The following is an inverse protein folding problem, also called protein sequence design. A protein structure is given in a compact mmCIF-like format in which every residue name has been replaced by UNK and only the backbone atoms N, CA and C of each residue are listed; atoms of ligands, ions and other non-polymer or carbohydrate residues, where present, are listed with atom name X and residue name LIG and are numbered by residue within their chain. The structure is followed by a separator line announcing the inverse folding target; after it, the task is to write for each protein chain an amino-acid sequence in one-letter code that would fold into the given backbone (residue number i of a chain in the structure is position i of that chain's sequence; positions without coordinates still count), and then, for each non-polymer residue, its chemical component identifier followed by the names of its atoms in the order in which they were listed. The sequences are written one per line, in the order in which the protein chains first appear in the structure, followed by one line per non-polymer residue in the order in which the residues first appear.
data_IF_306378948740
#
_entry.id   IF_306378948740
#
_cell.length_a   1.000
_cell.length_b   1.000
_cell.length_c   1.000
_cell.angle_alpha   90.00
_cell.angle_beta   90.00
_cell.angle_gamma   90.00
#
_symmetry.space_group_name_H-M   'P 1'
#
loop_
_entity.id
_entity.type
_entity.pdbx_description
1 polymer ?
#
# COMPACT_ATOMS: atom_id res chain seq x y z
N UNK A 1 -25.55 -4.96 20.95
CA UNK A 1 -24.72 -4.24 20.73
C UNK A 1 -24.63 -4.09 19.12
N UNK A 2 -23.94 -3.08 19.00
CA UNK A 2 -24.24 -1.96 17.42
C UNK A 2 -23.64 -3.25 16.71
N UNK A 3 -23.83 -3.96 15.67
CA UNK A 3 -23.54 -4.84 15.12
C UNK A 3 -23.43 -4.34 13.72
N UNK A 4 -23.38 -2.94 13.58
CA UNK A 4 -23.29 -2.20 11.90
C UNK A 4 -21.48 -1.20 11.96
N UNK A 5 -20.95 -1.54 11.21
CA UNK A 5 -19.85 -0.17 11.21
C UNK A 5 -19.99 0.32 9.86
N UNK A 6 -19.90 1.73 10.09
CA UNK A 6 -19.32 2.41 9.09
C UNK A 6 -17.81 2.73 8.27
N UNK A 7 -17.63 2.09 7.23
CA UNK A 7 -16.34 1.98 6.31
C UNK A 7 -16.46 2.95 5.06
N UNK A 8 -15.01 3.35 4.88
CA UNK A 8 -14.56 4.06 4.42
C UNK A 8 -13.64 3.81 3.46
N UNK A 9 -13.81 3.66 2.22
CA UNK A 9 -12.19 3.19 0.94
C UNK A 9 -12.04 4.21 0.42
N UNK A 10 -10.76 5.11 0.24
CA UNK A 10 -10.04 5.64 -0.84
C UNK A 10 -9.75 5.01 -2.04
N UNK A 11 -10.15 5.54 -3.65
CA UNK A 11 -10.00 5.21 -4.77
C UNK A 11 -9.86 6.30 -5.68
N UNK A 12 -8.99 5.91 -6.84
CA UNK A 12 -8.98 6.80 -7.34
C UNK A 12 -9.69 6.52 -9.07
N UNK A 13 -10.59 5.50 -8.88
CA UNK A 13 -11.20 4.89 -9.80
C UNK A 13 -12.49 4.56 -9.19
N UNK A 14 -13.59 5.20 -10.52
CA UNK A 14 -15.34 4.77 -10.10
C UNK A 14 -15.84 3.53 -10.16
N UNK A 15 -16.20 2.80 -9.14
CA UNK A 15 -16.39 1.50 -9.48
C UNK A 15 -18.30 0.94 -8.47
N UNK A 16 -19.32 0.55 -8.83
CA UNK A 16 -20.19 0.08 -8.17
C UNK A 16 -20.32 -1.67 -7.34
N UNK A 17 -19.41 -2.16 -7.77
CA UNK A 17 -19.37 -3.04 -6.88
C UNK A 17 -17.60 -3.53 -6.57
N UNK A 18 -17.50 -4.10 -5.49
CA UNK A 18 -16.20 -4.86 -5.02
C UNK A 18 -16.09 -6.00 -5.59
N UNK A 19 -14.95 -5.92 -6.18
CA UNK A 19 -14.12 -6.83 -6.82
C UNK A 19 -12.72 -7.27 -6.24
N UNK A 20 -12.67 -8.20 -5.59
CA UNK A 20 -12.12 -8.46 -4.70
C UNK A 20 -10.39 -9.11 -5.57
N UNK A 21 -10.45 -9.09 -7.00
CA UNK A 21 -9.74 -9.51 -7.76
C UNK A 21 -8.57 -8.58 -8.27
N UNK A 22 -9.23 -7.15 -7.90
CA UNK A 22 -8.24 -5.98 -8.14
C UNK A 22 -7.25 -5.28 -7.18
N UNK A 23 -7.62 -6.19 -5.98
CA UNK A 23 -6.57 -6.54 -5.19
C UNK A 23 -5.01 -6.64 -4.81
N UNK A 24 -4.34 -5.64 -5.31
CA UNK A 24 -3.30 -6.44 -5.37
C UNK A 24 -2.29 -6.72 -4.05
N UNK A 25 -1.36 -7.54 -4.48
CA UNK A 25 -1.01 -8.13 -3.47
C UNK A 25 0.18 -8.00 -2.76
N UNK A 26 0.53 -8.76 -1.60
CA UNK A 26 1.65 -8.59 -0.74
C UNK A 26 1.56 -7.15 0.09
N UNK A 27 -0.55 -7.23 0.69
CA UNK A 27 -0.57 -5.95 1.78
C UNK A 27 -0.83 -6.55 2.86
N UNK A 28 -1.02 -5.94 3.70
CA UNK A 28 -0.70 -6.40 5.37
C UNK A 28 -1.57 -7.03 5.64
N UNK A 29 -2.84 -7.65 5.80
CA UNK A 29 -3.69 -8.96 5.77
C UNK A 29 -3.78 -9.00 4.53
N UNK A 30 -2.85 -9.39 3.28
CA UNK A 30 -3.38 -10.20 1.94
C UNK A 30 -4.09 -9.81 1.43
N UNK A 31 -4.65 -10.01 0.05
CA UNK A 31 -5.67 -10.08 -0.99
C UNK A 31 -6.83 -9.84 -0.28
N UNK A 32 -7.48 -8.30 -0.40
CA UNK A 32 -8.76 -8.23 -0.16
C UNK A 32 -9.06 -6.99 0.07
N UNK A 33 -10.72 -6.56 0.29
CA UNK A 33 -11.17 -4.92 0.12
C UNK A 33 -10.53 -4.05 0.92
N UNK A 34 -10.22 -3.42 1.42
CA UNK A 34 -9.65 -2.77 2.35
C UNK A 34 -10.17 -1.24 2.55
N UNK A 35 -10.53 -0.83 3.78
CA UNK A 35 -11.47 0.47 4.40
C UNK A 35 -11.24 0.51 5.57
N UNK A 36 -11.59 1.69 6.47
CA UNK A 36 -11.29 2.16 7.71
C UNK A 36 -12.77 3.20 8.03
N UNK A 37 -12.64 3.09 9.14
CA UNK A 37 -13.93 3.56 10.11
C UNK A 37 -13.47 5.29 9.88
N UNK A 38 -12.15 5.72 9.57
CA UNK A 38 -11.90 6.89 9.47
C UNK A 38 -11.76 7.86 8.50
N UNK A 39 -12.77 8.69 8.07
CA UNK A 39 -12.64 9.01 7.03
C UNK A 39 -11.67 10.11 6.36
N UNK A 40 -11.00 10.73 7.22
CA UNK A 40 -9.95 11.40 7.03
C UNK A 40 -8.39 10.66 6.14
N UNK A 41 -8.74 9.42 7.00
CA UNK A 41 -7.41 8.47 6.48
C UNK A 41 -7.85 7.85 4.66
N UNK A 42 -9.04 7.67 4.57
CA UNK A 42 -9.41 7.22 3.17
C UNK A 42 -9.29 7.97 2.47
N UNK A 43 -9.77 9.31 2.80
CA UNK A 43 -9.41 10.84 1.85
C UNK A 43 -7.67 10.63 1.96
N UNK A 44 -6.99 10.82 2.42
CA UNK A 44 -5.88 10.73 1.97
C UNK A 44 -5.63 9.64 1.22
N UNK A 45 -5.89 8.55 1.23
CA UNK A 45 -5.33 7.62 0.35
C UNK A 45 -5.85 7.49 -0.83
N UNK A 46 -7.31 8.01 -0.88
CA UNK A 46 -7.48 8.66 -2.07
C UNK A 46 -6.55 9.15 -3.05
N UNK A 47 -5.90 10.35 -2.36
CA UNK A 47 -5.16 11.54 -2.83
C UNK A 47 -3.39 10.56 -3.39
N UNK A 48 -3.23 9.53 -2.57
CA UNK A 48 -1.99 8.78 -2.66
C UNK A 48 -2.33 7.84 -3.77
N UNK A 49 -3.78 7.11 -3.98
CA UNK A 49 -3.59 6.68 -5.17
C UNK A 49 -3.66 7.46 -6.70
N UNK A 50 -4.47 8.21 -6.42
CA UNK A 50 -4.18 9.78 -7.45
C UNK A 50 -2.70 9.99 -7.83
N UNK A 51 -2.13 10.41 -7.16
CA UNK A 51 -0.60 10.61 -7.22
C UNK A 51 -0.31 9.75 -7.91
N UNK A 52 0.12 8.13 -6.80
CA UNK A 52 0.53 7.11 -7.77
C UNK A 52 0.03 6.61 -9.09
N UNK A 53 -1.03 6.78 -9.52
CA UNK A 53 -1.73 5.88 -10.62
C UNK A 53 -2.39 6.65 -11.87
N UNK A 54 -2.72 8.43 -10.96
CA UNK A 54 -3.83 9.16 -12.20
C UNK A 54 -5.26 8.57 -11.66
N UNK A 55 -5.74 8.33 -12.64
CA UNK A 55 -7.70 8.11 -13.03
C UNK A 55 -8.45 9.26 -12.77
N UNK A 56 -9.69 8.38 -12.89
CA UNK A 56 -10.87 9.86 -13.06
C UNK A 56 -11.10 10.96 -12.19
N UNK A 57 -10.43 10.77 -10.69
CA UNK A 57 -10.27 11.77 -9.43
C UNK A 57 -10.12 11.05 -8.34
N UNK A 58 -10.36 11.62 -6.97
CA UNK A 58 -10.78 11.03 -5.82
C UNK A 58 -11.89 11.01 -5.32
N UNK A 59 -11.89 9.59 -4.68
CA UNK A 59 -13.33 9.20 -4.73
C UNK A 59 -12.82 8.63 -3.22
N UNK A 60 -14.12 8.75 -2.31
CA UNK A 60 -14.21 8.48 -0.99
C UNK A 60 -15.31 7.43 -1.10
N UNK A 61 -15.43 6.21 -1.01
CA UNK A 61 -16.57 5.44 -1.40
C UNK A 61 -17.12 4.94 -0.01
N UNK A 62 -18.32 4.79 0.57
CA UNK A 62 -19.08 4.96 2.06
C UNK A 62 -19.58 3.57 1.78
N UNK A 63 -19.88 2.69 3.03
CA UNK A 63 -20.18 1.68 3.15
C UNK A 63 -20.82 1.49 4.73
N UNK A 64 -21.44 0.04 4.74
CA UNK A 64 -22.63 -0.39 6.30
C UNK A 64 -21.55 -1.60 6.17
N UNK A 65 -21.15 -2.07 7.17
CA UNK A 65 -20.63 -3.70 7.44
C UNK A 65 -22.15 -3.98 8.30
N UNK A 66 -22.18 -5.23 8.76
CA UNK A 66 -23.19 -5.98 8.81
C UNK A 66 -22.17 -7.08 9.87
N UNK A 67 -22.01 -7.06 11.02
CA UNK A 67 -21.11 -7.89 11.65
C UNK A 67 -22.07 -9.22 12.02
N UNK A 68 -21.76 -10.35 12.15
CA UNK A 68 -22.77 -11.87 12.23
C UNK A 68 -21.75 -12.37 13.01
N UNK A 69 -22.45 -13.13 13.78
CA UNK A 69 -21.82 -14.94 14.11
C UNK A 69 -21.16 -15.61 13.09
N UNK A 70 -21.84 -15.81 11.65
CA UNK A 70 -21.69 -16.37 10.50
C UNK A 70 -20.04 -16.07 10.06
N UNK A 71 -19.53 -15.00 10.39
CA UNK A 71 -18.65 -14.24 10.15
C UNK A 71 -17.05 -14.39 11.13
N UNK A 72 -16.32 -15.45 10.11
CA UNK A 72 -14.87 -15.30 10.51
C UNK A 72 -13.92 -14.13 10.74
N UNK A 73 -14.16 -13.28 11.88
CA UNK A 73 -13.58 -11.95 12.48
C UNK A 73 -12.08 -12.34 13.29
N UNK A 74 -11.24 -12.24 12.60
CA UNK A 74 -9.57 -11.36 13.27
C UNK A 74 -9.89 -9.98 13.77
N UNK A 75 -9.33 -9.97 15.17
CA UNK A 75 -9.36 -8.64 15.53
C UNK A 75 -8.10 -8.45 16.35
N UNK A 76 -7.42 -7.55 16.07
CA UNK A 76 -5.86 -7.40 16.56
C UNK A 76 -6.15 -6.04 17.65
N UNK A 77 -6.16 -6.05 18.73
CA UNK A 77 -6.30 -4.94 19.67
C UNK A 77 -5.31 -3.74 19.78
N UNK A 78 -4.16 -3.83 18.65
CA UNK A 78 -3.05 -2.81 18.90
C UNK A 78 -2.22 -3.49 18.14
N UNK A 79 -0.68 -2.69 18.28
CA UNK A 79 0.33 -2.99 17.38
C UNK A 79 1.03 -4.14 18.05
N UNK A 80 0.87 -5.91 18.29
CA UNK A 80 0.51 -6.43 19.04
C UNK A 80 1.92 -7.10 18.11
N UNK A 81 2.69 -8.33 18.18
CA UNK A 81 3.21 -9.35 18.24
C UNK A 81 2.87 -10.37 16.53
N UNK A 82 1.38 -10.59 17.40
CA UNK A 82 0.57 -11.20 16.16
C UNK A 82 0.08 -10.79 15.31
N UNK A 83 0.00 -9.16 15.21
CA UNK A 83 -0.21 -8.63 14.03
C UNK A 83 0.98 -8.06 13.20
N UNK A 84 2.39 -7.87 13.56
CA UNK A 84 3.55 -8.09 13.11
C UNK A 84 3.59 -9.31 11.92
N UNK A 85 3.08 -9.88 12.92
CA UNK A 85 3.38 -11.64 12.56
C UNK A 85 2.75 -11.86 11.26
N UNK A 86 1.51 -10.99 10.74
CA UNK A 86 0.35 -11.29 10.45
C UNK A 86 0.64 -10.65 9.10
N UNK A 87 0.99 -9.02 9.40
CA UNK A 87 2.05 -8.12 8.07
C UNK A 87 3.49 -8.89 7.68
N UNK A 88 4.16 -9.35 8.31
CA UNK A 88 5.07 -9.91 7.90
C UNK A 88 5.11 -11.00 6.81
N UNK A 89 4.34 -12.01 7.22
CA UNK A 89 3.58 -13.36 6.56
C UNK A 89 3.15 -13.30 5.09
N UNK A 90 1.96 -11.81 4.97
CA UNK A 90 1.37 -11.63 4.16
C UNK A 90 2.23 -10.84 3.22
N UNK A 91 3.32 -9.78 3.67
CA UNK A 91 4.04 -9.43 2.97
C UNK A 91 5.03 -9.66 1.55
N UNK A 92 5.43 -11.00 3.13
CA UNK A 92 6.50 -12.08 1.93
C UNK A 92 6.09 -13.21 1.35
N UNK A 93 5.16 -13.38 1.32
CA UNK A 93 4.60 -14.65 0.71
C UNK A 93 3.36 -14.27 -0.50
N UNK A 94 2.78 -13.31 0.08
CA UNK A 94 1.95 -12.96 -1.08
C UNK A 94 0.53 -13.52 -0.38
N UNK A 95 -0.73 -13.41 -1.23
CA UNK A 95 -1.56 -14.08 -1.31
C UNK A 95 -2.54 -13.77 -0.40
N UNK A 96 -3.08 -14.77 0.51
CA UNK A 96 -4.14 -14.55 1.88
C UNK A 96 -2.97 -15.28 2.78
N UNK A 97 -2.57 -15.24 4.27
CA UNK A 97 -1.94 -15.95 4.87
C UNK A 97 -2.85 -16.55 6.11
N UNK A 98 -4.52 -16.59 6.01
CA UNK A 98 -5.09 -17.00 7.07
C UNK A 98 -6.49 -17.15 6.35
N UNK A 99 -7.55 -17.78 7.31
CA UNK A 99 -8.90 -18.10 6.98
C UNK A 99 -10.09 -17.37 7.07
N UNK A 100 -9.20 -16.39 8.04
CA UNK A 100 -10.98 -15.14 8.24
C UNK A 100 -11.64 -14.49 6.93
N UNK A 101 -12.45 -14.51 7.28
CA UNK A 101 -14.04 -13.72 6.24
C UNK A 101 -13.06 -12.39 6.91
N UNK A 102 -12.91 -11.46 7.60
CA UNK A 102 -12.46 -9.81 7.45
C UNK A 102 -11.37 -10.25 9.07
N UNK A 103 -10.29 -9.24 8.49
CA UNK A 103 -9.15 -8.58 9.76
C UNK A 103 -9.40 -7.10 9.81
N UNK A 104 -9.70 -6.62 11.42
CA UNK A 104 -9.80 -5.82 11.63
C UNK A 104 -8.34 -5.38 12.45
N UNK A 105 -7.75 -4.10 12.33
CA UNK A 105 -6.45 -3.91 13.30
C UNK A 105 -5.77 -3.04 12.75
N UNK A 106 -4.90 -2.55 13.89
CA UNK A 106 -3.76 -1.44 13.27
C UNK A 106 -3.60 -0.72 11.58
N UNK A 107 -3.75 0.19 11.26
CA UNK A 107 -3.36 0.05 9.84
C UNK A 107 -1.82 0.86 9.71
N UNK A 108 -0.46 0.09 8.79
CA UNK A 108 0.72 0.27 8.71
C UNK A 108 0.64 2.13 8.11
N UNK A 109 0.16 2.83 9.04
CA UNK A 109 0.49 4.60 8.51
C UNK A 109 1.89 4.93 8.09
N UNK A 110 2.36 6.11 7.80
CA UNK A 110 3.29 6.72 7.39
C UNK A 110 4.32 6.97 8.86
N UNK A 111 3.44 7.09 9.68
CA UNK A 111 4.65 6.98 11.21
C UNK A 111 5.63 5.62 11.72
N UNK A 112 4.71 4.54 10.83
CA UNK A 112 5.04 3.30 11.82
C UNK A 112 5.47 2.45 10.41
N UNK A 113 5.29 2.73 9.41
CA UNK A 113 5.90 1.95 8.08
C UNK A 113 7.61 1.46 8.16
N UNK A 114 7.91 2.72 8.17
CA UNK A 114 9.40 2.23 7.96
C UNK A 114 9.68 1.23 9.08
N UNK A 115 9.52 1.11 10.32
CA UNK A 115 9.68 0.13 11.77
C UNK A 115 9.17 -0.97 11.09
N UNK A 116 8.05 -0.91 10.11
CA UNK A 116 7.49 -2.40 9.66
C UNK A 116 8.54 -2.93 8.32
N UNK A 117 8.86 -2.04 7.71
CA UNK A 117 9.33 -2.15 6.41
C UNK A 117 10.97 -3.02 6.85
N UNK A 118 11.40 -2.33 7.93
CA UNK A 118 12.76 -2.78 8.54
C UNK A 118 12.14 -4.29 9.00
N UNK A 119 11.12 -4.89 9.91
CA UNK A 119 11.32 -6.06 10.52
C UNK A 119 10.54 -6.99 9.14
N UNK A 120 9.86 -6.21 7.83
CA UNK A 120 9.71 -7.19 7.21
C UNK A 120 11.27 -8.00 6.67
N UNK A 121 11.89 -6.76 6.65
CA UNK A 121 13.15 -6.86 5.85
C UNK A 121 14.04 -7.77 6.62
N UNK A 122 14.01 -8.17 8.09
CA UNK A 122 14.40 -9.02 8.95
C UNK A 122 15.64 -8.14 9.15
N UNK A 123 15.78 -6.63 9.07
CA UNK A 123 17.13 -6.05 9.56
C UNK A 123 16.42 -5.96 11.25
N UNK A 124 15.49 -5.40 11.72
CA UNK A 124 14.93 -5.40 13.15
C UNK A 124 14.13 -7.10 13.04
N UNK A 125 14.40 -7.23 14.85
CA UNK A 125 14.08 -8.61 15.37
C UNK A 125 12.63 -8.20 15.61
N UNK A 126 11.48 -9.27 16.26
CA UNK A 126 9.91 -8.68 16.39
C UNK A 126 9.94 -8.16 17.67
N UNK A 127 11.01 -7.87 18.66
CA UNK A 127 11.32 -7.64 20.07
C UNK A 127 11.60 -6.00 19.93
N UNK A 128 12.90 -5.82 19.05
CA UNK A 128 13.11 -4.33 18.31
C UNK A 128 12.04 -3.86 17.39
N UNK A 129 11.33 -4.33 17.30
CA UNK A 129 10.45 -3.39 16.64
C UNK A 129 9.08 -3.47 16.99
N UNK A 130 9.00 -4.20 18.28
CA UNK A 130 7.83 -3.42 18.97
C UNK A 130 7.96 -2.57 20.38
N UNK A 131 9.72 -2.51 20.35
CA UNK A 131 9.86 -1.06 21.06
C UNK A 131 10.00 -0.33 20.58
N UNK A 132 10.09 -0.13 18.79
CA UNK A 132 10.02 1.36 18.13
C UNK A 132 8.69 1.78 18.06
N UNK A 133 7.76 0.42 17.76
CA UNK A 133 6.43 0.77 18.02
C UNK A 133 5.56 1.29 19.28
N UNK A 134 5.97 1.15 19.75
CA UNK A 134 5.79 1.32 21.67
C UNK A 134 4.30 2.80 21.67
N UNK A 135 5.69 3.90 21.12
CA UNK A 135 4.89 5.69 21.27
C UNK A 135 4.14 5.89 20.32
N UNK A 136 4.13 4.83 19.24
CA UNK A 136 2.55 5.09 18.36
C UNK A 136 1.44 4.64 18.80
N UNK A 137 -0.05 5.46 18.02
CA UNK A 137 -0.95 5.42 17.78
C UNK A 137 -1.42 5.04 16.74
N UNK A 138 -2.01 4.03 16.10
CA UNK A 138 -2.29 3.67 14.57
C UNK A 138 -4.30 3.65 14.76
N UNK A 139 -4.60 4.60 13.72
CA UNK A 139 -6.22 4.26 13.39
C UNK A 139 -6.22 2.76 12.97
N UNK A 140 -7.60 2.11 12.75
CA UNK A 140 -8.02 0.82 12.36
C UNK A 140 -7.97 0.77 10.68
N UNK A 141 -7.71 -0.30 10.06
CA UNK A 141 -8.18 -1.08 8.47
C UNK A 141 -9.11 -1.93 8.93
N UNK A 142 -10.10 -2.46 8.21
CA UNK A 142 -10.81 -3.26 8.08
C UNK A 142 -10.40 -3.82 6.65
N UNK A 143 -10.47 -5.10 6.25
CA UNK A 143 -10.60 -5.58 5.21
C UNK A 143 -11.23 -7.12 4.91
N UNK A 144 -12.06 -7.20 3.82
CA UNK A 144 -12.79 -8.03 3.64
C UNK A 144 -12.46 -9.20 2.68
N UNK A 145 -12.03 -10.28 2.62
CA UNK A 145 -11.57 -11.50 2.16
C UNK A 145 -12.28 -12.18 1.32
N UNK A 146 -13.78 -12.40 1.76
CA UNK A 146 -14.35 -13.59 0.93
C UNK A 146 -15.75 -12.81 0.26
N UNK A 147 -16.30 -13.70 -0.26
CA UNK A 147 -17.55 -13.09 -1.01
C UNK A 147 -18.21 -13.04 -0.23
N UNK A 148 -18.35 -14.23 1.07
CA UNK A 148 -19.08 -14.45 1.92
C UNK A 148 -19.21 -12.98 3.06
N UNK A 149 -17.97 -12.62 3.21
CA UNK A 149 -18.03 -11.07 3.76
C UNK A 149 -18.69 -9.89 2.70
N UNK A 150 -18.67 -10.12 1.86
CA UNK A 150 -19.12 -8.82 1.00
C UNK A 150 -20.48 -8.55 0.83
N UNK A 151 -21.06 -9.94 1.16
CA UNK A 151 -22.45 -10.44 1.64
C UNK A 151 -23.00 -9.15 2.41
N UNK A 152 -22.13 -8.98 3.43
CA UNK A 152 -23.24 -8.25 4.64
C UNK A 152 -22.56 -6.50 4.31
N UNK A 153 -21.81 -6.22 3.74
CA UNK A 153 -20.95 -5.07 3.45
C UNK A 153 -22.39 -4.45 2.16
N UNK A 154 -23.04 -2.98 2.48
CA UNK A 154 -23.84 -2.19 1.88
C UNK A 154 -23.17 -1.19 1.46
N UNK A 155 -23.16 -0.60 0.40
CA UNK A 155 -22.76 0.67 -0.52
C UNK A 155 -23.87 1.63 -0.32
N UNK A 156 -23.34 2.67 0.65
CA UNK A 156 -23.96 3.65 0.67
C UNK A 156 -23.77 5.01 -0.08
N UNK A 157 -22.97 4.98 -0.27
CA UNK A 157 -22.45 6.53 -1.67
C UNK A 157 -21.26 6.23 -2.16
N UNK A 158 -20.72 7.59 -2.48
CA UNK A 158 -19.37 8.10 -2.85
C UNK A 158 -19.54 9.50 -2.26
N UNK A 159 -18.41 10.17 -2.35
CA UNK A 159 -17.83 11.14 -2.52
C UNK A 159 -16.76 11.46 -3.45
N UNK A 160 -16.74 12.92 -4.33
CA UNK A 160 -15.58 13.33 -5.04
C UNK A 160 -14.76 14.27 -4.10
N UNK A 161 -13.66 14.15 -4.18
CA UNK A 161 -12.51 14.86 -3.63
C UNK A 161 -12.27 16.47 -4.43
N UNK A 162 -12.62 17.40 -4.35
CA UNK A 162 -11.75 18.87 -4.73
C UNK A 162 -10.41 18.60 -5.36
N UNK A 163 -10.12 19.02 -6.50
CA UNK A 163 -8.77 18.89 -6.56
C UNK A 163 -7.72 19.25 -5.53
N UNK A 164 -6.79 18.98 -5.71
CA UNK A 164 -5.33 19.62 -4.66
C UNK A 164 -5.22 20.72 -6.11
N UNK A 165 -4.84 21.72 -4.98
CA UNK A 165 -3.89 22.72 -5.92
C UNK A 165 -2.58 22.00 -6.22
N UNK A 166 -2.14 22.17 -7.11
CA UNK A 166 -1.03 21.66 -7.47
C UNK A 166 0.07 22.66 -7.29
N UNK A 167 0.83 22.59 -5.96
CA UNK A 167 2.04 23.16 -5.40
C UNK A 167 2.89 23.13 -6.69
N UNK A 168 2.75 24.22 -7.09
CA UNK A 168 3.99 24.73 -8.11
C UNK A 168 5.09 24.00 -7.99
N UNK A 169 5.49 23.15 -8.42
CA UNK A 169 7.00 21.94 -8.71
C UNK A 169 7.79 23.01 -9.04
N UNK A 170 8.19 23.92 -9.07
CA UNK A 170 9.88 24.94 -9.66
C UNK A 170 10.65 24.01 -8.74
N UNK A 171 11.98 23.34 -9.77
CA UNK A 171 13.62 23.64 -9.56
C UNK A 171 14.41 23.07 -8.99
N UNK A 172 15.34 21.65 -9.73
CA UNK A 172 16.53 21.96 -9.70
C UNK A 172 17.53 20.91 -8.89
N UNK A 173 18.36 20.70 -8.85
CA UNK A 173 19.28 19.10 -8.71
C UNK A 173 19.59 19.86 -7.38
N UNK A 174 19.06 19.26 -6.04
CA UNK A 174 19.67 18.59 -4.75
C UNK A 174 18.89 17.28 -4.82
N UNK A 175 19.67 16.51 -4.44
CA UNK A 175 18.62 14.93 -4.56
C UNK A 175 18.60 14.89 -3.22
N UNK A 176 17.58 15.49 -2.60
CA UNK A 176 17.23 15.45 -1.04
C UNK A 176 16.04 15.16 -1.30
N UNK A 177 15.13 14.11 -0.95
CA UNK A 177 14.31 13.58 -1.12
C UNK A 177 13.05 13.97 0.84
N UNK A 178 12.31 14.53 0.96
CA UNK A 178 11.63 15.29 2.05
C UNK A 178 9.77 14.42 2.25
N UNK A 179 9.90 13.91 3.24
CA UNK A 179 8.48 13.49 3.44
C UNK A 179 8.02 14.44 5.02
N UNK A 180 7.46 14.85 4.86
CA UNK A 180 7.13 15.44 6.23
C UNK A 180 7.94 15.93 7.05
N UNK A 181 8.95 16.70 6.90
CA UNK A 181 9.99 17.00 7.05
C UNK A 181 11.00 16.57 7.77
N UNK A 182 11.32 15.10 6.77
CA UNK A 182 12.10 13.85 7.69
C UNK A 182 12.75 14.00 5.87
N UNK A 183 14.16 13.79 5.97
CA UNK A 183 14.92 13.33 4.57
C UNK A 183 14.73 12.11 5.04
N UNK A 184 13.94 11.51 3.66
CA UNK A 184 14.37 9.53 3.20
C UNK A 184 14.96 9.58 2.65
N UNK A 185 16.06 10.23 1.68
CA UNK A 185 17.10 9.95 0.58
C UNK A 185 17.75 8.77 0.73
N UNK A 186 18.00 8.60 2.06
CA UNK A 186 19.19 7.54 2.36
C UNK A 186 17.93 5.93 1.63
N UNK A 187 16.85 6.46 2.09
CA UNK A 187 15.61 4.98 2.39
C UNK A 187 15.06 5.40 0.86
N UNK A 188 15.22 6.15 -0.05
CA UNK A 188 14.75 5.76 -1.43
C UNK A 188 16.11 5.36 -2.20
N UNK A 189 17.11 5.76 -1.43
CA UNK A 189 18.61 5.10 -2.76
C UNK A 189 18.62 3.74 -2.28
N UNK A 190 18.38 2.76 -1.13
CA UNK A 190 18.58 1.83 -0.31
C UNK A 190 17.36 0.76 -1.17
N UNK A 191 16.09 1.71 -1.32
CA UNK A 191 14.94 0.97 -2.53
C UNK A 191 15.25 0.99 -3.45
N UNK A 192 15.84 1.90 -4.28
CA UNK A 192 16.27 1.63 -5.82
C UNK A 192 17.34 0.41 -5.76
N UNK A 193 18.58 0.36 -4.84
CA UNK A 193 19.64 -0.51 -5.23
C UNK A 193 18.83 -2.12 -4.93
N UNK A 194 17.80 -2.33 -3.68
CA UNK A 194 16.98 -3.51 -3.55
C UNK A 194 16.48 -3.94 -4.75
N UNK A 195 16.18 -3.06 -5.58
CA UNK A 195 14.39 -2.84 -6.38
C UNK A 195 15.28 -3.62 -8.30
N UNK A 196 16.48 -2.95 -7.59
CA UNK A 196 17.29 -3.37 -9.43
C UNK A 196 17.75 -4.29 -9.23
N UNK A 197 18.49 -5.20 -7.57
CA UNK A 197 18.75 -6.59 -7.37
C UNK A 197 17.88 -7.47 -7.90
N UNK A 198 16.24 -7.35 -7.41
CA UNK A 198 15.21 -8.30 -7.99
C UNK A 198 15.03 -8.46 -8.95
N UNK A 199 15.04 -6.73 -10.24
CA UNK A 199 15.01 -6.88 -11.20
C UNK A 199 16.31 -7.50 -12.15
N UNK A 200 17.50 -7.82 -11.74
CA UNK A 200 18.54 -8.04 -12.49
C UNK A 200 18.09 -9.66 -11.89
N UNK A 201 17.93 -10.11 -10.62
CA UNK A 201 17.67 -11.65 -10.80
C UNK A 201 16.70 -12.22 -11.03
N UNK A 202 15.24 -11.69 -11.63
CA UNK A 202 14.61 -11.79 -12.26
C UNK A 202 14.93 -11.80 -14.07
N UNK A 203 15.65 -10.99 -14.67
CA UNK A 203 15.77 -10.95 -15.80
C UNK A 203 17.60 -11.60 -16.58
N UNK A 204 17.84 -11.66 -15.67
CA UNK A 204 19.56 -12.14 -16.12
C UNK A 204 20.02 -10.50 -16.34
N UNK A 205 19.78 -9.71 -16.56
CA UNK A 205 20.49 -8.39 -16.88
C UNK A 205 21.40 -8.32 -16.03
N UNK A 206 22.43 -7.32 -16.43
CA UNK A 206 23.16 -6.59 -15.36
C UNK A 206 22.65 -5.64 -14.36
N UNK A 207 23.33 -5.45 -13.14
CA UNK A 207 22.80 -4.28 -12.48
C UNK A 207 22.48 -2.93 -13.02
N UNK A 208 23.63 -3.08 -14.32
CA UNK A 208 23.62 -1.19 -14.25
C UNK A 208 22.40 -1.32 -15.49
N UNK A 209 21.96 -2.73 -16.31
CA UNK A 209 21.14 -2.36 -17.23
C UNK A 209 20.02 -2.03 -16.64
N UNK A 210 19.67 -2.81 -15.42
CA UNK A 210 18.58 -2.98 -14.95
C UNK A 210 18.42 -1.42 -14.15
N UNK A 211 18.99 -0.83 -13.48
CA UNK A 211 19.18 0.65 -12.80
C UNK A 211 19.11 1.86 -14.13
N UNK A 212 19.55 1.42 -15.37
CA UNK A 212 19.15 2.05 -16.53
C UNK A 212 17.46 2.18 -17.00
N UNK A 213 17.11 0.90 -17.09
CA UNK A 213 15.75 0.60 -17.31
C UNK A 213 14.45 1.01 -16.16
N UNK A 214 15.00 1.09 -14.99
CA UNK A 214 14.67 1.07 -13.45
C UNK A 214 13.72 2.74 -13.71
N UNK A 215 15.39 3.17 -13.98
CA UNK A 215 15.17 4.85 -13.75
C UNK A 215 13.93 5.60 -14.96
N UNK A 216 13.84 4.63 -16.07
CA UNK A 216 12.85 5.13 -16.96
C UNK A 216 11.53 4.94 -16.30
N UNK A 217 11.27 4.12 -15.64
CA UNK A 217 9.82 3.79 -15.46
C UNK A 217 9.03 4.32 -15.02
N UNK A 218 7.94 4.24 -14.80
CA UNK A 218 7.17 4.57 -14.10
C UNK A 218 6.76 4.67 -12.56
N UNK A 219 7.16 3.01 -12.06
CA UNK A 219 7.68 2.42 -11.21
C UNK A 219 8.30 3.68 -10.46
N UNK A 220 9.47 4.15 -10.89
CA UNK A 220 10.70 4.83 -10.33
C UNK A 220 10.30 6.17 -10.34
N UNK A 221 9.77 7.00 -11.52
CA UNK A 221 9.33 8.48 -11.55
C UNK A 221 7.88 8.32 -10.12
N UNK A 222 7.11 7.07 -9.54
CA UNK A 222 6.16 6.62 -8.78
C UNK A 222 6.83 7.06 -7.12
N UNK A 223 8.13 6.18 -7.08
CA UNK A 223 9.00 6.09 -6.02
C UNK A 223 9.51 7.48 -5.89
N UNK A 224 9.68 8.48 -6.84
CA UNK A 224 10.60 9.70 -5.99
C UNK A 224 9.68 11.05 -6.08
N UNK A 225 7.96 10.48 -6.50
CA UNK A 225 7.33 11.12 -5.78
C UNK A 225 6.88 10.51 -4.38
N UNK A 226 7.45 11.23 -3.03
CA UNK A 226 7.62 11.18 -2.05
C UNK A 226 6.15 11.21 -1.11
N UNK A 227 5.04 11.73 -1.73
CA UNK A 227 3.68 11.96 -1.29
C UNK A 227 3.13 10.72 -2.20
N UNK A 228 3.71 10.16 -2.70
CA UNK A 228 3.08 8.49 -3.28
C UNK A 228 3.56 7.16 -1.83
N UNK A 229 3.96 7.34 -0.99
CA UNK A 229 4.72 6.39 -0.39
C UNK A 229 5.07 5.35 -0.77
N UNK A 230 5.03 5.00 -1.83
CA UNK A 230 6.07 4.08 -2.42
C UNK A 230 6.99 4.00 -2.19
N UNK A 231 8.16 4.52 -1.69
CA UNK A 231 9.58 4.48 -1.10
C UNK A 231 8.98 3.86 0.55
N UNK A 232 8.32 3.15 0.71
CA UNK A 232 7.99 2.53 2.03
C UNK A 232 7.17 1.38 1.88
N UNK A 233 6.50 1.14 0.55
CA UNK A 233 6.20 -0.23 -0.03
C UNK A 233 7.55 -1.43 -0.01
N UNK A 234 6.88 -2.20 0.03
CA UNK A 234 8.52 -3.29 0.09
C UNK A 234 9.28 -3.54 -1.45
N UNK A 235 10.46 -3.53 -1.44
CA UNK A 235 11.67 -3.36 -2.35
C UNK A 235 10.70 -4.65 -3.51
N UNK A 236 10.41 -5.65 -2.99
CA UNK A 236 9.22 -6.94 -3.85
C UNK A 236 8.36 -6.26 -4.98
N UNK A 237 7.41 -5.33 -4.15
CA UNK A 237 6.76 -4.46 -4.26
C UNK A 237 6.75 -3.57 -5.13
N UNK A 238 7.62 -2.82 -5.42
CA UNK A 238 8.10 -1.83 -6.10
C UNK A 238 8.59 -2.51 -7.37
N UNK A 239 9.33 -3.64 -7.20
CA UNK A 239 9.55 -4.54 -8.77
C UNK A 239 8.55 -4.72 -9.58
N UNK A 240 7.17 -5.50 -8.61
CA UNK A 240 6.25 -5.87 -9.01
C UNK A 240 5.72 -4.95 -10.03
N UNK A 241 5.66 -3.93 -9.82
CA UNK A 241 4.73 -2.95 -10.08
C UNK A 241 5.37 -2.14 -11.92
N UNK A 242 7.30 -2.19 -11.22
CA UNK A 242 8.16 -2.58 -12.54
C UNK A 242 7.65 -3.44 -13.76
N UNK A 243 7.44 -4.65 -13.08
CA UNK A 243 6.99 -5.62 -14.27
C UNK A 243 6.05 -5.23 -14.64
N UNK A 244 5.14 -4.51 -14.32
CA UNK A 244 3.61 -4.52 -14.82
C UNK A 244 3.87 -3.51 -15.94
N UNK A 245 4.51 -2.51 -15.57
CA UNK A 245 4.34 -1.87 -16.31
C UNK A 245 4.91 -1.94 -17.79
N UNK A 246 5.92 -3.17 -17.60
CA UNK A 246 6.17 -3.44 -19.39
C UNK A 246 5.69 -4.33 -19.80
N UNK A 247 4.82 -5.27 -19.04
CA UNK A 247 3.30 -6.10 -19.20
C UNK A 247 2.57 -5.35 -20.19
N UNK A 248 2.05 -3.96 -19.84
CA UNK A 248 0.95 -2.82 -20.25
C UNK A 248 1.22 -2.90 -21.45
N UNK A 249 3.01 -1.95 -21.93
CA UNK A 249 3.11 -1.87 -22.99
C UNK A 249 4.72 -2.49 -23.37
N UNK A 250 4.33 -3.16 -24.17
CA UNK A 250 5.22 -4.10 -25.00
C UNK A 250 6.49 -3.65 -25.33
N UNK A 251 5.96 -2.27 -26.57
CA UNK A 251 6.28 -1.93 -27.28
C UNK A 251 8.20 -0.61 -26.61
N UNK A 252 7.92 -0.77 -25.37
CA UNK A 252 9.25 -0.45 -25.02
C UNK A 252 10.33 -0.49 -24.97
N UNK A 253 10.14 -2.57 -25.12
CA UNK A 253 11.70 -3.40 -25.84
C UNK A 253 11.81 -2.37 -27.02
N UNK A 254 11.79 -2.05 -28.13
CA UNK A 254 12.04 -1.40 -29.11
C UNK A 254 12.71 -0.18 -29.41
N UNK A 255 12.54 1.04 -28.40
CA UNK A 255 13.35 1.92 -27.39
C UNK A 255 14.93 1.99 -27.15
N UNK A 256 15.02 0.96 -26.89
CA UNK A 256 16.32 0.43 -26.29
C UNK A 256 17.68 -0.85 -27.08
N UNK A 257 17.27 -1.06 -28.69
CA UNK A 257 17.70 -1.47 -29.41
C UNK A 257 18.77 -0.23 -30.41
#
# INVERSE_FOLDING_TARGET
MQNEIYLYHGTNVKFDQVDLSFSKDKRDFGRGFYTTTFREQAEGWAENMYIRYGGEGRFVMEFKLQLTEELSVMKYPGLTSEWLSMIKDNRLYGGIQHTYDIVIGPVADDNIMRTIALYVAGIYNQETALEQLRPFQAHDQISLHTQKALKYLTYLGRKELKPVKAQSMEESMKTLYCYRDQDITLDILMKVEHVVRLIAAETGKTFDDCLYEFYRSKAYETLQKTGSLMWAESAEFVADEFFREYAEDPDKEKEVL
#
